data_IF_864908723972
#
_entry.id   IF_864908723972
#
_cell.length_a   1.000
_cell.length_b   1.000
_cell.length_c   1.000
_cell.angle_alpha   90.00
_cell.angle_beta   90.00
_cell.angle_gamma   90.00
#
_symmetry.space_group_name_H-M   'P 1'
#
loop_
_entity.id
_entity.type
_entity.pdbx_description
1 polymer ?
#
# COMPACT_ATOMS: atom_id res chain seq x y z
N UNK A 1 0.84 8.11 -10.78
CA UNK A 1 1.64 6.67 -10.18
C UNK A 1 0.56 6.24 -11.66
N UNK A 2 1.95 5.94 -12.39
CA UNK A 2 1.46 5.20 -13.78
C UNK A 2 0.56 4.11 -13.35
N UNK A 3 -0.38 3.23 -14.55
CA UNK A 3 -0.99 1.96 -14.82
C UNK A 3 0.61 1.02 -14.62
N UNK A 4 0.32 -0.11 -13.64
CA UNK A 4 1.13 -0.87 -13.60
C UNK A 4 0.87 -2.03 -15.05
N UNK A 5 2.29 -2.08 -15.53
CA UNK A 5 2.37 -3.23 -16.74
C UNK A 5 1.90 -4.40 -16.52
N UNK A 6 1.89 -5.10 -17.80
CA UNK A 6 1.16 -6.17 -17.61
C UNK A 6 1.79 -7.15 -17.12
N UNK A 7 3.12 -7.44 -16.93
CA UNK A 7 3.54 -8.63 -16.20
C UNK A 7 3.58 -8.55 -14.86
N UNK A 8 3.94 -6.81 -14.18
CA UNK A 8 3.50 -6.85 -12.79
C UNK A 8 2.25 -6.71 -12.16
N UNK A 9 0.96 -7.26 -12.94
CA UNK A 9 0.26 -7.51 -12.81
C UNK A 9 -0.55 -8.79 -12.91
N UNK A 10 -0.04 -9.66 -13.55
CA UNK A 10 0.06 -10.88 -13.06
C UNK A 10 0.30 -11.91 -11.98
N UNK A 11 1.74 -11.14 -11.95
CA UNK A 11 2.70 -11.63 -10.86
C UNK A 11 2.08 -11.11 -9.30
N UNK A 12 1.41 -9.77 -9.55
CA UNK A 12 0.51 -9.62 -8.25
C UNK A 12 -0.27 -10.02 -8.10
N UNK A 13 -1.57 -11.11 -9.27
CA UNK A 13 -2.30 -12.06 -8.91
C UNK A 13 -2.09 -12.91 -8.12
N UNK A 14 -0.87 -13.75 -9.02
CA UNK A 14 -0.14 -14.91 -8.28
C UNK A 14 -0.01 -15.19 -7.17
N UNK A 15 0.84 -13.71 -6.76
CA UNK A 15 0.97 -13.59 -5.31
C UNK A 15 -0.23 -13.63 -4.38
N UNK A 16 -1.14 -12.63 -4.74
CA UNK A 16 -2.37 -12.88 -3.96
C UNK A 16 -3.41 -14.26 -3.95
N UNK A 17 -3.44 -14.85 -4.94
CA UNK A 17 -3.83 -16.17 -5.29
C UNK A 17 -3.22 -17.44 -4.24
N UNK A 18 -1.98 -17.48 -4.66
CA UNK A 18 -0.91 -18.39 -3.02
C UNK A 18 -1.72 -17.83 -1.73
N UNK A 19 -2.02 -16.51 -1.51
CA UNK A 19 -1.82 -16.28 -0.42
C UNK A 19 -3.45 -15.83 0.26
N UNK A 20 -3.99 -15.42 -0.34
CA UNK A 20 -5.87 -15.31 0.07
C UNK A 20 -6.34 -16.11 0.86
N UNK A 21 -6.13 -18.03 0.67
CA UNK A 21 -6.45 -18.62 1.64
C UNK A 21 -5.75 -19.24 2.71
N UNK A 22 -4.48 -18.97 2.52
CA UNK A 22 -3.58 -19.92 3.21
C UNK A 22 -2.71 -18.84 4.44
N UNK A 23 -2.58 -17.64 4.32
CA UNK A 23 -2.01 -17.11 5.32
C UNK A 23 -2.12 -15.64 5.25
N UNK A 24 -2.31 -14.91 6.58
CA UNK A 24 -2.85 -13.47 6.44
C UNK A 24 -1.99 -12.50 6.26
N UNK A 25 -2.44 -11.74 5.23
CA UNK A 25 -1.38 -10.42 4.12
C UNK A 25 -1.78 -9.50 4.59
N UNK A 26 -0.22 -8.49 5.41
CA UNK A 26 -0.69 -6.64 5.18
C UNK A 26 -0.41 -6.29 4.14
N UNK A 27 -1.27 -5.58 3.46
CA UNK A 27 -1.02 -4.69 2.23
C UNK A 27 -1.50 -3.49 2.85
N UNK A 28 -0.05 -2.53 2.50
CA UNK A 28 0.19 -0.88 2.61
C UNK A 28 -0.11 -0.16 1.54
N UNK A 29 -0.66 0.84 1.04
CA UNK A 29 -0.78 1.33 0.19
C UNK A 29 -1.07 3.09 0.31
N UNK A 30 -0.80 4.09 -0.34
CA UNK A 30 -0.67 5.33 -0.45
C UNK A 30 -1.96 5.62 -1.35
N UNK A 31 -2.82 5.17 -2.31
CA UNK A 31 -4.04 4.57 -3.36
C UNK A 31 -4.62 3.63 -2.85
N UNK A 32 -6.13 5.20 -2.39
CA UNK A 32 -7.06 4.40 -1.73
C UNK A 32 -7.49 3.11 -2.79
N UNK A 33 -8.35 2.24 -2.05
CA UNK A 33 -8.56 0.96 -2.60
C UNK A 33 -9.39 0.97 -3.58
N UNK A 34 -10.33 2.34 -3.86
CA UNK A 34 -11.38 2.67 -4.63
C UNK A 34 -10.72 2.97 -5.95
N UNK A 35 -9.13 3.48 -5.91
CA UNK A 35 -8.19 2.97 -7.20
C UNK A 35 -7.94 2.38 -7.71
N UNK A 36 -7.76 1.38 -7.01
CA UNK A 36 -6.92 0.07 -7.43
C UNK A 36 -7.62 -0.65 -8.70
N UNK A 37 -8.60 -0.67 -9.16
CA UNK A 37 -9.21 -1.36 -10.14
C UNK A 37 -8.39 -0.21 -11.37
N UNK A 38 -9.18 0.62 -11.46
CA UNK A 38 -8.21 1.63 -12.21
C UNK A 38 -6.40 1.34 -12.57
N UNK A 39 -5.83 1.40 -10.97
CA UNK A 39 -4.05 1.57 -11.38
C UNK A 39 -4.13 0.27 -11.74
N UNK A 40 -4.60 -0.63 -11.83
CA UNK A 40 -4.42 -2.40 -12.24
C UNK A 40 -4.86 -2.07 -13.28
N UNK A 41 -5.43 -1.67 -14.25
CA UNK A 41 -6.23 -1.03 -15.13
C UNK A 41 -6.13 -2.51 -16.51
N UNK A 42 -6.85 -3.89 -16.06
CA UNK A 42 -7.22 -5.16 -16.72
C UNK A 42 -8.29 -5.08 -15.68
N UNK A 43 -9.83 -5.35 -16.24
CA UNK A 43 -10.65 -5.32 -15.63
C UNK A 43 -11.13 -6.91 -14.76
N UNK A 44 -10.55 -7.47 -15.55
CA UNK A 44 -10.65 -9.27 -15.27
C UNK A 44 -9.38 -9.54 -14.47
N UNK A 45 -8.12 -8.73 -14.30
CA UNK A 45 -7.23 -9.27 -13.56
C UNK A 45 -7.68 -8.45 -12.05
N UNK A 46 -8.07 -6.73 -11.95
CA UNK A 46 -8.57 -6.39 -10.91
C UNK A 46 -9.50 -6.63 -10.49
N UNK A 47 -10.90 -7.29 -11.06
CA UNK A 47 -11.44 -8.02 -10.26
C UNK A 47 -11.09 -9.18 -9.26
N UNK A 48 -10.31 -9.77 -10.14
CA UNK A 48 -9.99 -11.08 -9.40
C UNK A 48 -8.87 -10.79 -8.48
N UNK A 49 -8.11 -9.89 -8.20
CA UNK A 49 -7.05 -9.69 -7.10
C UNK A 49 -8.05 -9.19 -6.17
N UNK A 50 -8.96 -8.16 -6.55
CA UNK A 50 -10.11 -7.48 -5.91
C UNK A 50 -10.90 -8.56 -5.11
N UNK A 51 -11.56 -9.14 -5.43
CA UNK A 51 -11.97 -10.55 -4.94
C UNK A 51 -11.66 -11.41 -4.11
N UNK A 52 -9.90 -11.69 -4.24
CA UNK A 52 -9.61 -12.30 -3.32
C UNK A 52 -9.02 -11.76 -1.98
N UNK A 53 -8.36 -10.22 -2.07
CA UNK A 53 -8.45 -9.68 -1.20
C UNK A 53 -9.53 -9.21 -0.44
N UNK A 54 -10.59 -9.05 -0.90
CA UNK A 54 -12.01 -8.11 0.23
C UNK A 54 -12.74 -9.22 0.59
N UNK A 55 -12.48 -10.66 0.11
CA UNK A 55 -13.51 -11.24 0.86
C UNK A 55 -12.96 -11.86 2.28
N UNK A 56 -11.79 -11.36 2.99
CA UNK A 56 -11.73 -11.41 4.35
C UNK A 56 -10.52 -10.17 4.67
N UNK A 57 -11.27 -9.00 4.29
CA UNK A 57 -10.25 -8.32 4.75
C UNK A 57 -10.62 -7.18 6.45
N UNK A 58 -9.14 -6.84 6.86
CA UNK A 58 -9.56 -5.46 7.96
C UNK A 58 -8.77 -4.33 7.12
N UNK A 59 -9.88 -3.29 7.03
CA UNK A 59 -9.15 -2.16 6.59
C UNK A 59 -8.92 -0.52 7.77
N UNK A 60 -7.76 -0.28 7.77
CA UNK A 60 -7.33 0.74 8.64
C UNK A 60 -6.91 2.29 7.35
N UNK A 61 -7.93 2.59 7.56
CA UNK A 61 -6.97 4.08 6.77
C UNK A 61 -6.43 4.88 7.69
N UNK A 62 -5.17 5.18 7.29
CA UNK A 62 -4.55 5.58 8.45
C UNK A 62 -4.42 7.50 7.88
N UNK A 63 -4.61 8.08 9.10
CA UNK A 63 -4.55 9.84 8.42
C UNK A 63 -3.68 10.70 9.54
N UNK A 64 -3.48 11.66 9.19
CA UNK A 64 -2.22 12.49 9.94
C UNK A 64 -1.61 12.87 9.07
N UNK A 65 -0.21 13.57 9.68
CA UNK A 65 0.99 14.03 8.97
C UNK A 65 1.61 12.90 9.10
N UNK A 66 3.12 13.51 8.05
CA UNK A 66 3.96 12.20 8.30
C UNK A 66 5.07 12.52 9.37
N UNK A 67 5.20 10.98 10.40
CA UNK A 67 5.88 11.37 11.45
C UNK A 67 7.79 11.46 10.55
N UNK A 68 7.93 11.42 9.45
CA UNK A 68 9.34 11.54 9.29
C UNK A 68 9.74 13.03 9.29
N UNK A 69 8.64 13.96 9.22
CA UNK A 69 8.59 15.64 9.19
C UNK A 69 8.75 16.04 10.97
N UNK A 70 8.37 15.39 11.72
CA UNK A 70 8.18 15.17 13.54
C UNK A 70 10.16 14.65 13.78
N UNK A 71 10.39 13.42 13.18
CA UNK A 71 11.63 13.13 13.74
C UNK A 71 12.51 14.47 12.99
N UNK A 72 12.33 14.76 11.95
CA UNK A 72 13.36 15.35 11.70
C UNK A 72 13.70 17.04 12.43
N UNK A 73 12.09 17.77 12.48
CA UNK A 73 12.52 18.65 13.43
C UNK A 73 12.81 18.48 15.22
N UNK A 74 12.92 16.95 15.42
CA UNK A 74 13.15 17.08 16.86
C UNK A 74 14.85 17.00 16.77
N UNK A 75 15.47 16.37 15.83
CA UNK A 75 16.94 16.05 15.55
C UNK A 75 17.59 16.96 14.91
N UNK A 76 16.95 18.05 14.49
CA UNK A 76 17.72 20.23 14.32
C UNK A 76 17.29 20.51 15.69
N UNK A 77 16.81 20.15 16.26
CA UNK A 77 16.61 20.63 17.32
C UNK A 77 17.62 20.30 18.72
N UNK A 78 17.95 19.10 18.70
CA UNK A 78 19.22 18.66 19.16
C UNK A 78 20.40 18.90 18.83
N UNK A 79 20.81 19.71 17.83
CA UNK A 79 21.95 20.19 17.35
C UNK A 79 22.25 21.28 17.47
N UNK A 80 21.16 22.04 17.60
CA UNK A 80 21.22 23.49 18.09
C UNK A 80 21.75 23.99 19.35
N UNK A 81 21.83 22.97 20.40
CA UNK A 81 21.66 22.45 21.90
C UNK A 81 23.37 22.36 21.77
N UNK A 82 24.00 21.29 20.83
CA UNK A 82 25.43 21.14 21.20
C UNK A 82 26.55 22.15 20.74
N UNK A 83 26.31 22.85 20.41
CA UNK A 83 26.97 24.06 19.28
C UNK A 83 27.02 25.10 19.96
N UNK A 84 26.51 25.61 21.37
CA UNK A 84 27.02 26.75 22.31
C UNK A 84 27.35 26.32 23.38
#
# INVERSE_FOLDING_TARGET
>A
MGAIDSMTRSDLLEIIDDRAANKATIITSQLPVEHWHAWIGDATIADAILDRIMQRNHRFTLTGDSLRVKQSKTREKEENTTTS
#
